data_IF_013527668892
#
_entry.id   IF_013527668892
#
_cell.length_a   1.000
_cell.length_b   1.000
_cell.length_c   1.000
_cell.angle_alpha   90.00
_cell.angle_beta   90.00
_cell.angle_gamma   90.00
#
_symmetry.space_group_name_H-M   'P 1'
#
loop_
_entity.id
_entity.type
_entity.pdbx_description
1 polymer ?
#
# COMPACT_ATOMS: atom_id res chain seq x y z
N UNK A 1 21.12 11.57 -78.07
CA UNK A 1 21.29 11.43 -77.07
C UNK A 1 20.88 12.64 -76.50
N UNK A 2 19.79 12.09 -75.31
CA UNK A 2 18.78 13.13 -74.41
C UNK A 2 20.10 12.45 -72.58
N UNK A 3 20.22 13.22 -72.34
CA UNK A 3 20.68 13.31 -70.73
C UNK A 3 19.39 13.53 -69.97
N UNK A 4 19.21 12.93 -69.20
CA UNK A 4 17.99 12.69 -68.33
C UNK A 4 18.46 14.12 -66.78
N UNK A 5 17.96 14.34 -66.68
CA UNK A 5 18.20 15.46 -65.14
C UNK A 5 17.82 14.48 -64.46
N UNK A 6 18.82 14.34 -63.22
CA UNK A 6 18.77 13.73 -62.08
C UNK A 6 18.18 14.79 -61.06
N UNK A 7 16.80 14.13 -60.51
CA UNK A 7 16.07 14.69 -59.82
C UNK A 7 16.92 13.89 -57.87
N UNK A 8 17.74 15.21 -57.75
CA UNK A 8 17.58 15.22 -56.17
C UNK A 8 16.42 15.27 -55.42
N UNK A 9 16.05 14.39 -55.05
CA UNK A 9 14.62 14.05 -53.80
C UNK A 9 15.50 14.59 -52.59
N UNK A 10 15.18 15.84 -52.05
CA UNK A 10 15.94 16.25 -50.63
C UNK A 10 14.81 16.10 -49.64
N UNK A 11 15.28 14.61 -49.29
CA UNK A 11 15.06 14.30 -47.88
C UNK A 11 15.64 15.41 -46.63
N UNK A 12 14.69 16.10 -45.77
CA UNK A 12 15.29 16.69 -44.91
C UNK A 12 15.02 15.77 -44.01
N UNK A 13 16.44 15.34 -43.39
CA UNK A 13 16.59 15.09 -42.37
C UNK A 13 16.99 16.21 -40.73
N UNK A 14 15.55 15.99 -40.32
CA UNK A 14 15.21 16.68 -38.76
C UNK A 14 16.17 15.97 -38.06
N UNK A 15 17.07 16.68 -37.77
CA UNK A 15 18.41 15.94 -36.58
C UNK A 15 17.45 16.67 -35.31
N UNK A 16 16.50 15.87 -34.82
CA UNK A 16 16.45 16.22 -33.16
C UNK A 16 17.50 16.27 -32.59
N UNK A 17 18.02 16.99 -32.73
CA UNK A 17 18.79 17.66 -31.10
C UNK A 17 18.77 16.78 -29.89
N UNK A 18 19.01 15.71 -29.23
CA UNK A 18 18.76 15.04 -27.74
C UNK A 18 18.85 15.82 -26.65
N UNK A 19 19.10 17.35 -26.76
CA UNK A 19 19.70 18.10 -25.86
C UNK A 19 17.85 18.91 -25.83
N UNK A 20 16.79 18.49 -26.66
CA UNK A 20 15.78 19.31 -26.22
C UNK A 20 14.72 18.02 -26.18
N UNK A 21 14.93 16.79 -25.78
CA UNK A 21 14.51 15.33 -25.32
C UNK A 21 14.51 15.59 -23.49
N UNK A 22 13.18 15.70 -23.01
CA UNK A 22 13.22 15.64 -21.22
C UNK A 22 14.27 14.15 -21.06
N UNK A 23 14.73 14.51 -19.89
CA UNK A 23 15.66 13.12 -19.72
C UNK A 23 15.29 11.88 -19.18
N UNK A 24 15.58 11.02 -19.84
CA UNK A 24 14.86 9.30 -19.77
C UNK A 24 14.12 9.34 -18.53
N UNK A 25 13.30 8.53 -18.30
CA UNK A 25 12.59 8.33 -16.87
C UNK A 25 13.83 7.74 -15.85
N UNK A 26 14.13 7.76 -14.41
CA UNK A 26 14.45 7.06 -14.11
C UNK A 26 14.06 4.99 -14.03
N UNK A 27 14.91 4.77 -14.04
CA UNK A 27 14.92 3.35 -14.29
C UNK A 27 14.16 2.49 -13.11
N UNK A 28 13.18 1.67 -13.34
CA UNK A 28 12.18 1.01 -12.12
C UNK A 28 13.57 0.38 -11.36
N UNK A 29 12.82 0.31 -9.50
CA UNK A 29 14.17 0.29 -8.44
C UNK A 29 13.32 -0.66 -7.77
N UNK A 30 11.47 -0.98 -7.62
CA UNK A 30 10.95 -1.46 -6.53
C UNK A 30 9.90 -2.34 -7.48
N UNK A 31 9.34 -3.56 -6.42
CA UNK A 31 10.33 -4.38 -5.78
C UNK A 31 11.97 -4.89 -6.17
N UNK A 32 12.73 -5.02 -4.89
CA UNK A 32 13.77 -5.57 -5.41
C UNK A 32 14.22 -6.61 -6.07
N UNK A 33 13.46 -7.20 -6.04
CA UNK A 33 13.04 -8.96 -6.43
C UNK A 33 12.18 -8.86 -7.95
N UNK A 34 11.59 -7.70 -8.45
CA UNK A 34 11.27 -7.30 -9.79
C UNK A 34 10.87 -6.08 -9.86
N UNK A 35 11.68 -5.03 -10.32
CA UNK A 35 11.22 -3.94 -10.34
C UNK A 35 10.19 -3.30 -11.33
N UNK A 36 9.23 -3.19 -10.68
CA UNK A 36 7.95 -2.80 -11.80
C UNK A 36 7.95 -1.31 -11.19
N UNK A 37 8.44 -0.92 -10.33
CA UNK A 37 8.06 0.78 -9.83
C UNK A 37 9.11 1.56 -9.34
N UNK A 38 9.28 2.94 -10.53
CA UNK A 38 10.55 3.93 -9.49
C UNK A 38 9.98 4.68 -8.32
N UNK A 39 10.44 4.04 -7.36
CA UNK A 39 10.37 4.66 -5.51
C UNK A 39 11.95 5.08 -5.03
N UNK A 40 12.06 6.02 -5.11
CA UNK A 40 13.25 6.74 -4.50
C UNK A 40 13.01 8.24 -3.93
N UNK A 41 12.72 7.99 -2.09
CA UNK A 41 12.51 8.88 -1.47
C UNK A 41 13.20 10.25 -1.02
N UNK A 42 14.57 9.16 -0.99
CA UNK A 42 16.10 10.38 -0.86
C UNK A 42 16.13 10.70 -1.86
N UNK A 43 16.02 10.36 -3.31
CA UNK A 43 16.36 10.85 -4.44
C UNK A 43 15.14 11.92 -4.67
N UNK A 44 13.93 12.12 -4.51
CA UNK A 44 13.03 12.62 -5.15
C UNK A 44 12.67 13.71 -4.42
N UNK A 45 12.83 13.39 -2.77
CA UNK A 45 12.41 14.72 -2.25
C UNK A 45 13.82 15.76 -1.63
N UNK A 46 13.76 16.70 -1.57
CA UNK A 46 14.86 17.49 -0.60
C UNK A 46 14.58 17.76 0.95
N UNK A 47 12.75 17.85 1.47
CA UNK A 47 12.35 18.63 2.18
C UNK A 47 12.15 17.25 2.83
N UNK A 48 12.94 17.38 4.35
CA UNK A 48 12.93 16.29 5.39
C UNK A 48 11.51 15.99 5.79
N UNK A 49 10.93 16.47 6.10
CA UNK A 49 9.57 16.40 6.85
C UNK A 49 8.90 15.34 5.90
N UNK A 50 9.10 15.81 4.19
CA UNK A 50 8.20 15.21 3.48
C UNK A 50 8.42 13.64 3.46
N UNK A 51 10.22 13.51 3.94
CA UNK A 51 10.60 12.46 3.60
C UNK A 51 10.10 11.34 4.72
N UNK A 52 10.16 12.24 6.20
CA UNK A 52 9.90 10.97 7.22
C UNK A 52 8.10 10.77 7.04
N UNK A 53 7.40 11.93 6.45
CA UNK A 53 6.02 11.15 6.37
C UNK A 53 6.19 9.80 5.55
N UNK A 54 6.87 10.24 4.22
CA UNK A 54 7.52 9.03 3.72
C UNK A 54 7.46 7.42 3.47
N UNK A 55 8.85 8.18 4.83
CA UNK A 55 8.89 6.55 5.12
C UNK A 55 8.81 6.06 6.52
N UNK A 56 7.61 6.87 7.01
CA UNK A 56 6.37 6.18 7.84
C UNK A 56 5.36 5.36 7.09
N UNK A 57 5.09 6.01 6.14
CA UNK A 57 4.15 5.68 5.27
C UNK A 57 4.69 3.88 4.60
N UNK A 58 5.78 3.92 4.38
CA UNK A 58 6.53 2.87 4.20
C UNK A 58 7.04 1.76 4.97
N UNK A 59 7.08 2.37 6.30
CA UNK A 59 6.89 1.23 7.33
C UNK A 59 5.75 0.57 7.73
N UNK A 60 4.49 1.68 7.67
CA UNK A 60 3.21 0.94 7.87
C UNK A 60 3.05 0.27 6.43
N UNK A 61 3.35 0.28 5.52
CA UNK A 61 3.09 -0.51 4.14
C UNK A 61 3.66 -2.11 4.80
N UNK A 62 5.18 -2.04 5.59
CA UNK A 62 5.74 -3.28 6.04
C UNK A 62 4.90 -4.25 7.28
N UNK A 63 4.58 -3.10 7.89
CA UNK A 63 4.29 -3.02 9.32
C UNK A 63 2.15 -3.90 8.92
N UNK A 64 1.87 -3.33 7.71
CA UNK A 64 0.24 -4.02 6.84
C UNK A 64 0.56 -5.70 6.76
N UNK A 65 1.99 -5.61 5.69
CA UNK A 65 2.24 -6.69 5.74
C UNK A 65 2.31 -8.36 6.56
N UNK A 66 3.27 -7.59 7.55
CA UNK A 66 3.52 -8.45 9.05
C UNK A 66 2.00 -8.97 9.71
N UNK A 67 1.06 -7.72 10.10
CA UNK A 67 -0.04 -7.78 10.33
C UNK A 67 -1.00 -9.00 9.66
N UNK A 68 -0.84 -9.19 8.55
CA UNK A 68 -1.63 -10.01 7.63
C UNK A 68 -0.80 -11.32 7.22
N UNK A 69 0.28 -11.99 7.97
CA UNK A 69 0.90 -12.96 8.29
C UNK A 69 0.77 -13.17 9.38
N UNK A 70 0.55 -12.26 10.57
CA UNK A 70 0.18 -13.13 11.91
C UNK A 70 -1.54 -13.43 11.60
N UNK A 71 -2.39 -12.35 10.92
CA UNK A 71 -4.00 -12.85 10.77
C UNK A 71 -3.62 -14.36 10.35
N UNK A 72 -3.14 -14.86 8.62
CA UNK A 72 -2.53 -15.62 8.18
C UNK A 72 -2.55 -16.89 8.97
N UNK A 73 -1.68 -16.60 9.92
CA UNK A 73 -1.31 -17.80 10.88
C UNK A 73 -2.76 -18.21 12.17
N UNK A 74 -3.23 -17.22 12.41
CA UNK A 74 -4.39 -17.02 13.12
C UNK A 74 -5.19 -17.88 12.57
N UNK A 75 -5.87 -17.28 11.23
CA UNK A 75 -6.52 -18.19 10.59
C UNK A 75 -6.40 -19.81 10.60
N UNK A 76 -5.44 -20.01 10.49
CA UNK A 76 -4.90 -21.83 10.51
C UNK A 76 -5.19 -22.39 11.38
N UNK A 77 -4.44 -21.63 12.63
CA UNK A 77 -4.68 -22.07 13.69
C UNK A 77 -5.89 -22.21 14.23
N UNK A 78 -6.90 -21.61 14.08
CA UNK A 78 -8.51 -21.38 13.81
C UNK A 78 -8.90 -22.95 13.03
N UNK A 79 -8.68 -22.65 11.73
CA UNK A 79 -8.74 -23.59 11.17
C UNK A 79 -8.49 -25.06 11.14
N UNK A 80 -7.59 -25.12 12.21
CA UNK A 80 -7.27 -26.66 12.08
C UNK A 80 -8.02 -27.24 13.26
N UNK A 81 -8.50 -25.87 14.50
CA UNK A 81 -9.06 -26.97 15.44
C UNK A 81 -9.99 -26.71 15.39
N UNK A 82 -11.10 -26.18 14.54
CA UNK A 82 -12.59 -25.93 14.76
C UNK A 82 -13.22 -26.39 13.52
N UNK A 83 -12.55 -26.32 12.33
CA UNK A 83 -13.67 -26.33 10.74
C UNK A 83 -13.22 -27.40 9.84
N UNK A 84 -13.87 -28.21 9.42
CA UNK A 84 -14.19 -28.97 8.85
C UNK A 84 -13.32 -29.17 7.45
N UNK A 85 -12.97 -30.29 6.99
CA UNK A 85 -12.43 -30.35 5.93
C UNK A 85 -12.70 -29.56 4.31
N UNK A 86 -13.42 -29.42 4.01
CA UNK A 86 -14.12 -28.19 3.39
C UNK A 86 -13.51 -26.62 3.58
N UNK A 87 -14.18 -26.42 4.77
CA UNK A 87 -13.94 -25.29 5.15
C UNK A 87 -12.87 -24.82 5.40
N UNK A 88 -11.27 -25.68 5.76
CA UNK A 88 -10.31 -25.48 6.24
C UNK A 88 -9.60 -24.71 4.61
N UNK A 89 -9.70 -25.75 3.89
CA UNK A 89 -9.33 -25.43 2.32
C UNK A 89 -10.15 -23.84 1.46
N UNK A 90 -11.08 -23.74 2.05
CA UNK A 90 -11.72 -22.17 2.02
C UNK A 90 -10.99 -21.04 2.77
N UNK A 91 -10.52 -21.20 3.70
CA UNK A 91 -10.32 -20.51 4.60
C UNK A 91 -8.88 -20.11 4.15
N UNK A 92 -7.61 -21.42 3.56
CA UNK A 92 -6.35 -21.31 3.78
C UNK A 92 -6.50 -20.05 2.27
N UNK A 93 -7.21 -20.55 1.15
CA UNK A 93 -7.68 -19.81 -0.22
C UNK A 93 -7.68 -18.40 0.09
N UNK A 94 -8.77 -17.73 1.39
CA UNK A 94 -9.30 -16.93 1.32
C UNK A 94 -7.85 -16.12 2.11
N UNK A 95 -7.31 -16.51 2.88
CA UNK A 95 -6.17 -16.21 3.62
C UNK A 95 -4.94 -15.89 2.66
N UNK A 96 -4.78 -16.58 1.89
CA UNK A 96 -3.45 -16.66 0.69
C UNK A 96 -4.08 -14.99 -0.26
N UNK A 97 -5.46 -14.90 -0.25
CA UNK A 97 -5.59 -14.49 -1.30
C UNK A 97 -5.58 -12.80 -0.38
N UNK A 98 -5.90 -13.10 0.44
CA UNK A 98 -5.82 -11.59 1.27
C UNK A 98 -4.24 -11.26 1.31
N UNK A 99 -3.27 -12.18 2.06
CA UNK A 99 -1.85 -11.76 2.26
C UNK A 99 -1.02 -11.22 0.80
N UNK A 100 -1.83 -11.69 -0.25
CA UNK A 100 -0.87 -11.16 -1.60
C UNK A 100 -2.17 -9.77 -2.10
N UNK A 101 -3.55 -10.18 -2.13
CA UNK A 101 -3.59 -8.98 -2.77
C UNK A 101 -4.04 -7.52 -2.18
N UNK A 102 -4.34 -7.69 -1.02
CA UNK A 102 -4.64 -6.53 0.25
C UNK A 102 -3.08 -5.45 0.16
N UNK A 103 -1.82 -6.37 0.57
CA UNK A 103 -0.69 -5.16 0.45
C UNK A 103 -0.92 -4.09 -0.59
N UNK A 104 -0.75 -5.05 -2.10
CA UNK A 104 -0.54 -4.44 -3.36
C UNK A 104 -1.40 -3.66 -3.44
N UNK A 105 -2.53 -3.50 -3.09
CA UNK A 105 -4.12 -2.31 -2.88
C UNK A 105 -3.32 -1.26 -1.78
N UNK A 106 -3.34 -1.34 -1.04
CA UNK A 106 -2.53 -0.52 0.29
C UNK A 106 -1.20 0.22 -0.34
N UNK A 107 -0.25 -0.60 -1.24
CA UNK A 107 1.01 0.07 -1.75
C UNK A 107 0.55 1.24 -2.43
N UNK A 108 -0.32 0.81 -3.51
CA UNK A 108 -0.67 1.45 -5.04
C UNK A 108 -1.94 2.80 -4.65
N UNK A 109 -2.72 2.17 -3.30
CA UNK A 109 -3.57 3.41 -3.10
C UNK A 109 -3.44 4.28 -2.35
N UNK A 110 -2.63 4.13 -1.39
CA UNK A 110 -2.42 4.68 0.04
C UNK A 110 -0.42 5.16 -0.56
N UNK A 111 0.25 4.19 -0.41
CA UNK A 111 1.79 5.01 -0.45
C UNK A 111 2.29 5.23 -2.09
N UNK A 112 1.79 4.77 -2.79
CA UNK A 112 2.11 5.64 -3.97
C UNK A 112 1.65 7.10 -4.08
N UNK A 113 -0.05 6.90 -4.07
CA UNK A 113 -0.61 8.43 -4.12
C UNK A 113 0.10 9.07 -2.92
N UNK A 114 0.45 9.13 -1.62
CA UNK A 114 0.79 10.08 -0.95
C UNK A 114 2.27 10.61 -2.07
N UNK A 115 2.83 9.33 -1.85
CA UNK A 115 4.02 9.55 -2.86
C UNK A 115 3.75 10.99 -4.13
N UNK A 116 3.07 10.49 -4.55
CA UNK A 116 2.49 11.18 -6.15
C UNK A 116 1.78 12.42 -6.00
N UNK A 117 1.01 12.79 -4.33
CA UNK A 117 0.63 13.91 -4.04
C UNK A 117 1.76 15.20 -3.70
N UNK A 118 2.83 14.38 -3.03
CA UNK A 118 3.97 15.87 -2.52
C UNK A 118 4.84 15.64 -3.80
N UNK A 119 5.04 14.42 -4.67
CA UNK A 119 6.17 14.89 -5.77
C UNK A 119 5.00 15.81 -7.00
N UNK A 120 3.83 16.00 -7.05
CA UNK A 120 3.25 16.40 -8.35
C UNK A 120 2.42 17.66 -7.39
N UNK A 121 2.34 17.82 -6.30
CA UNK A 121 1.66 19.01 -5.38
C UNK A 121 0.30 18.50 -6.19
N UNK A 122 -0.43 17.82 -6.12
CA UNK A 122 -1.23 17.18 -6.85
C UNK A 122 -2.24 16.81 -5.68
N UNK A 123 -3.84 17.51 -5.74
CA UNK A 123 -4.89 17.28 -4.29
C UNK A 123 -5.47 16.45 -5.09
N UNK A 124 -5.74 15.71 -6.20
CA UNK A 124 -6.16 14.78 -6.80
C UNK A 124 -5.79 13.24 -5.99
N UNK A 125 -4.14 13.36 -6.32
CA UNK A 125 -3.64 12.42 -4.97
C UNK A 125 -3.50 12.24 -4.05
N UNK A 126 -3.43 13.35 -3.54
CA UNK A 126 -3.83 13.62 -2.14
C UNK A 126 -5.45 12.86 -1.56
N UNK A 127 -6.51 13.23 -2.30
CA UNK A 127 -7.74 12.77 -2.03
C UNK A 127 -7.66 11.02 -2.16
N UNK A 128 -7.39 10.33 -3.36
CA UNK A 128 -6.82 9.26 -3.30
C UNK A 128 -6.40 8.12 -1.89
N UNK A 129 -5.56 9.21 -1.65
CA UNK A 129 -4.44 9.07 -0.43
C UNK A 129 -5.59 9.00 1.03
N UNK A 130 -6.36 9.68 1.13
CA UNK A 130 -7.54 9.80 2.24
C UNK A 130 -8.66 8.65 2.05
N UNK A 131 -8.71 8.93 0.88
CA UNK A 131 -10.03 7.70 0.68
C UNK A 131 -9.21 5.78 0.84
N UNK A 132 -8.06 5.78 0.45
CA UNK A 132 -7.54 4.52 1.03
C UNK A 132 -7.22 4.64 2.16
N UNK A 133 -6.80 5.61 2.89
CA UNK A 133 -6.57 5.81 4.60
C UNK A 133 -7.81 5.56 5.31
N UNK A 134 -8.61 6.19 4.63
CA UNK A 134 -10.21 5.84 5.28
C UNK A 134 -10.82 4.62 5.35
N UNK A 135 -10.61 3.96 4.14
CA UNK A 135 -10.81 2.60 4.01
C UNK A 135 -10.30 1.66 5.26
N UNK A 136 -9.11 1.82 5.18
CA UNK A 136 -7.92 0.92 6.07
C UNK A 136 -8.01 0.95 7.30
N UNK A 137 -8.60 2.55 7.81
CA UNK A 137 -9.39 2.71 9.15
C UNK A 137 -10.28 2.34 9.54
N UNK A 138 -11.07 2.03 8.91
CA UNK A 138 -12.70 1.46 8.77
C UNK A 138 -12.53 0.07 8.86
N UNK A 139 -11.58 -0.32 7.97
CA UNK A 139 -11.55 -2.30 7.97
C UNK A 139 -10.69 -2.16 9.69
N UNK A 140 -10.16 -2.19 9.39
CA UNK A 140 -9.40 -2.17 10.88
C UNK A 140 -9.82 -2.42 12.04
N UNK A 141 -10.74 -1.03 12.24
CA UNK A 141 -12.03 -0.89 13.58
C UNK A 141 -12.76 -2.03 13.26
N UNK A 142 -13.89 -2.35 12.32
CA UNK A 142 -14.60 -3.49 12.27
C UNK A 142 -13.60 -4.36 12.57
N UNK A 143 -12.67 -4.93 12.17
CA UNK A 143 -11.74 -6.39 12.43
C UNK A 143 -11.72 -6.32 13.89
N UNK A 144 -11.01 -5.54 14.12
CA UNK A 144 -10.64 -4.98 16.38
C UNK A 144 -11.91 -5.54 16.54
N UNK A 145 -13.23 -4.80 16.20
CA UNK A 145 -14.57 -5.44 17.39
C UNK A 145 -15.14 -6.32 16.72
N UNK A 146 -14.81 -7.18 15.17
CA UNK A 146 -15.50 -8.25 15.00
C UNK A 146 -14.89 -9.43 15.73
N UNK A 147 -13.76 -9.32 15.74
CA UNK A 147 -12.34 -10.62 16.00
C UNK A 147 -12.71 -10.72 17.29
N UNK A 148 -13.25 -9.72 18.43
CA UNK A 148 -12.94 -9.67 19.79
C UNK A 148 -14.60 -10.43 20.22
N UNK A 149 -15.88 -10.12 19.31
CA UNK A 149 -16.86 -10.32 19.78
C UNK A 149 -17.18 -12.13 18.92
N UNK A 150 -17.72 -11.89 17.64
CA UNK A 150 -18.07 -12.92 16.71
C UNK A 150 -17.05 -13.92 16.10
N UNK A 151 -15.68 -13.12 15.70
CA UNK A 151 -15.20 -13.77 14.53
C UNK A 151 -15.50 -13.50 13.21
N UNK A 152 -14.61 -13.63 12.61
CA UNK A 152 -14.39 -13.29 11.04
C UNK A 152 -14.81 -14.32 10.12
N UNK A 153 -15.88 -14.22 9.26
CA UNK A 153 -15.94 -14.94 8.79
C UNK A 153 -16.54 -16.46 8.47
N UNK A 154 -16.67 -16.68 9.29
CA UNK A 154 -16.93 -18.45 10.09
C UNK A 154 -15.90 -18.89 11.17
N UNK A 155 -14.88 -18.11 11.50
CA UNK A 155 -14.32 -18.30 12.71
C UNK A 155 -14.70 -17.73 14.20
N UNK A 156 -14.01 -18.46 14.91
CA UNK A 156 -14.74 -18.25 16.41
C UNK A 156 -14.19 -16.34 17.00
N UNK A 157 -14.65 -15.66 17.76
CA UNK A 157 -13.74 -14.35 18.33
C UNK A 157 -13.55 -15.30 19.59
N UNK A 158 -12.26 -14.09 19.50
CA UNK A 158 -11.05 -14.31 20.95
C UNK A 158 -11.63 -15.11 21.77
N UNK A 159 -12.60 -14.30 22.35
CA UNK A 159 -13.08 -14.29 23.39
C UNK A 159 -13.46 -15.63 23.85
N UNK A 160 -14.35 -16.54 22.67
CA UNK A 160 -14.92 -17.42 22.81
C UNK A 160 -13.77 -18.78 22.69
N UNK A 161 -12.87 -18.68 21.71
CA UNK A 161 -11.69 -19.19 21.77
C UNK A 161 -11.12 -19.41 23.15
N UNK A 162 -11.09 -18.89 23.58
CA UNK A 162 -10.30 -18.79 25.38
C UNK A 162 -11.68 -19.83 26.29
N UNK A 163 -12.82 -18.94 25.98
CA UNK A 163 -13.86 -20.20 26.78
C UNK A 163 -13.80 -21.86 26.14
N UNK A 164 -13.54 -22.00 25.20
CA UNK A 164 -13.69 -23.78 24.46
C UNK A 164 -12.60 -24.34 25.07
N UNK A 165 -11.20 -23.74 25.73
CA UNK A 165 -10.11 -23.89 25.81
C UNK A 165 -8.88 -23.87 24.73
N UNK A 166 -9.26 -23.24 23.34
CA UNK A 166 -8.56 -23.78 22.95
C UNK A 166 -7.41 -22.20 22.69
N UNK A 167 -6.41 -21.86 23.48
CA UNK A 167 -5.43 -21.43 24.12
C UNK A 167 -4.60 -21.31 23.10
N UNK A 168 -4.12 -22.31 21.83
CA UNK A 168 -3.09 -22.20 21.30
C UNK A 168 -3.88 -20.81 19.83
N UNK A 169 -4.80 -21.27 19.66
CA UNK A 169 -5.58 -20.58 18.26
C UNK A 169 -5.90 -18.83 19.22
N UNK A 170 -6.36 -18.77 20.55
CA UNK A 170 -6.53 -17.96 21.21
C UNK A 170 -5.48 -16.76 21.07
N UNK A 171 -4.25 -17.37 21.41
CA UNK A 171 -2.70 -16.36 21.52
C UNK A 171 -2.50 -15.93 20.31
N UNK A 172 -2.43 -16.93 19.26
CA UNK A 172 -2.44 -16.38 17.46
C UNK A 172 -3.47 -15.08 17.00
N UNK A 173 -4.68 -15.17 17.54
CA UNK A 173 -5.90 -14.84 17.25
C UNK A 173 -5.53 -12.92 18.41
N UNK A 174 -5.07 -13.30 19.71
CA UNK A 174 -4.81 -11.94 20.44
C UNK A 174 -3.49 -11.14 19.86
N UNK A 175 -2.60 -11.40 19.72
CA UNK A 175 -1.45 -11.06 18.92
C UNK A 175 -1.95 -10.49 17.64
N UNK A 176 -2.53 -11.19 16.75
CA UNK A 176 -3.33 -10.52 15.79
C UNK A 176 -4.03 -8.89 16.03
N UNK A 177 -4.69 -8.96 16.40
CA UNK A 177 -5.91 -8.00 17.13
C UNK A 177 -4.91 -7.08 17.98
N UNK A 178 -3.70 -7.15 18.73
CA UNK A 178 -2.85 -5.90 19.07
C UNK A 178 -2.00 -5.74 18.12
N UNK A 179 -1.68 -6.49 17.27
CA UNK A 179 -0.69 -5.70 15.98
C UNK A 179 -1.59 -4.75 15.16
N UNK A 180 -3.23 -4.95 14.94
CA UNK A 180 -4.15 -4.58 14.01
C UNK A 180 -4.44 -3.18 14.69
N UNK A 181 -4.87 -3.20 15.80
CA UNK A 181 -5.16 -1.75 16.79
C UNK A 181 -3.91 -1.00 16.64
N UNK A 182 -2.76 -1.63 16.84
CA UNK A 182 -1.39 -0.50 16.99
C UNK A 182 -1.38 -0.31 15.75
N UNK A 183 -2.03 -0.96 14.59
CA UNK A 183 -1.94 -0.26 13.37
C UNK A 183 -2.62 0.63 12.62
N UNK A 184 -4.03 0.61 13.20
CA UNK A 184 -5.03 1.44 13.10
C UNK A 184 -4.65 2.48 13.80
N UNK A 185 -3.97 2.65 15.34
CA UNK A 185 -3.69 4.11 15.34
C UNK A 185 -2.57 4.76 14.62
N UNK A 186 -1.64 3.67 14.14
CA UNK A 186 -0.18 4.44 13.53
C UNK A 186 -0.80 5.33 12.29
N UNK A 187 -1.96 4.10 12.01
CA UNK A 187 -2.70 5.49 10.24
C UNK A 187 -3.20 6.53 10.68
N UNK A 188 -3.81 6.56 12.03
CA UNK A 188 -4.78 7.74 12.67
C UNK A 188 -3.70 8.98 12.48
N UNK A 189 -2.26 8.38 13.27
CA UNK A 189 -1.46 9.50 13.74
C UNK A 189 -0.77 10.03 12.20
N UNK A 190 -1.08 8.93 11.02
CA UNK A 190 0.43 9.93 10.06
C UNK A 190 -0.82 10.62 9.03
N UNK A 191 -2.38 9.85 9.05
CA UNK A 191 -3.69 10.69 8.45
C UNK A 191 -3.20 12.14 9.02
N UNK A 192 -3.48 12.45 10.63
CA UNK A 192 -3.35 13.63 11.49
C UNK A 192 -1.97 14.57 10.88
N UNK A 193 -0.93 14.06 11.01
CA UNK A 193 0.40 14.81 10.32
C UNK A 193 -0.09 15.46 8.87
N UNK A 194 -0.30 14.69 7.71
CA UNK A 194 -0.80 15.22 6.38
C UNK A 194 -1.77 16.10 6.26
N UNK A 195 -2.99 15.78 7.13
CA UNK A 195 -4.26 17.12 6.90
C UNK A 195 -4.16 17.90 7.46
N UNK A 196 -3.12 18.94 7.86
CA UNK A 196 -2.56 20.08 8.71
C UNK A 196 -2.07 20.49 7.03
N UNK A 197 -1.22 19.54 6.63
CA UNK A 197 -0.11 20.35 5.21
C UNK A 197 -1.60 20.25 4.22
N UNK A 198 -2.53 19.66 3.89
CA UNK A 198 -2.92 19.49 2.46
C UNK A 198 -4.35 21.00 3.01
N UNK A 199 -4.84 21.06 4.11
CA UNK A 199 -6.04 22.00 4.34
C UNK A 199 -5.07 23.80 4.44
N UNK A 200 -4.01 23.66 5.14
CA UNK A 200 -3.38 24.70 5.40
C UNK A 200 -2.90 25.56 4.07
N UNK A 201 -2.91 24.59 3.20
CA UNK A 201 -2.38 25.28 1.54
C UNK A 201 -1.20 25.40 1.94
N UNK A 202 -0.11 24.16 1.33
CA UNK A 202 0.93 24.05 0.48
C UNK A 202 1.14 24.63 -0.62
N UNK A 203 0.51 26.15 -1.00
CA UNK A 203 0.59 26.67 -1.61
C UNK A 203 0.17 28.63 -1.33
N UNK A 204 1.11 28.83 -0.56
CA UNK A 204 1.35 30.06 -0.54
C UNK A 204 2.36 30.33 -0.32
N UNK A 205 3.93 29.66 -0.10
CA UNK A 205 5.43 29.99 0.35
C UNK A 205 6.36 29.74 -0.52
N UNK A 206 5.63 29.95 -2.30
CA UNK A 206 6.87 29.56 -3.36
C UNK A 206 6.10 30.60 -4.33
N UNK A 207 5.93 32.09 -4.88
CA UNK A 207 5.48 32.72 -5.63
C UNK A 207 5.99 34.64 -5.10
#
# INVERSE_FOLDING_TARGET
MTSRPSSQSGYTVILIDNAMLPPPPPPSNWPKCYPIVYHNIEADFTNEDFKKKLRRSYFLFKFYFVTLLANSIADIAISITYLSGAQIVSQIIASALYLFLMPIGDFFLRHMSLYYGYKMNSEMMFRYYFLGEAIVIIFGLFIGIGFVNDGSSGTLGAVKLFERGYYVAGVFTGIFLVLDVVQTILHIILTAQVCPFVFRGGVNDSC
#
